data_IF_816291511633
#
_entry.id   IF_816291511633
#
_cell.length_a   1.000
_cell.length_b   1.000
_cell.length_c   1.000
_cell.angle_alpha   90.00
_cell.angle_beta   90.00
_cell.angle_gamma   90.00
#
_symmetry.space_group_name_H-M   'P 1'
#
loop_
_entity.id
_entity.type
_entity.pdbx_description
1 polymer ?
#
# COMPACT_ATOMS: atom_id res chain seq x y z
N UNK A 1 29.60 2.42 7.96
CA UNK A 1 29.80 2.02 6.39
C UNK A 1 27.64 1.70 5.69
N UNK A 2 27.17 3.15 6.62
CA UNK A 2 25.24 3.45 6.10
C UNK A 2 25.00 4.10 4.93
N UNK A 3 25.79 5.61 4.91
CA UNK A 3 25.06 5.97 4.21
C UNK A 3 25.73 5.98 2.64
N UNK A 4 26.31 5.56 1.91
CA UNK A 4 26.38 5.22 0.91
C UNK A 4 25.05 4.25 -0.19
N UNK A 5 24.24 3.37 0.79
CA UNK A 5 23.60 2.32 0.35
C UNK A 5 22.46 2.86 0.20
N UNK A 6 21.93 3.77 1.07
CA UNK A 6 20.49 4.17 1.08
C UNK A 6 20.76 5.24 0.11
N UNK A 7 21.39 6.04 0.12
CA UNK A 7 21.85 6.75 -1.41
C UNK A 7 21.58 6.07 -2.60
N UNK A 8 22.44 4.70 -2.95
CA UNK A 8 21.96 3.97 -3.85
C UNK A 8 20.77 3.67 -3.72
N UNK A 9 19.92 2.71 -2.80
CA UNK A 9 18.22 2.83 -3.27
C UNK A 9 17.31 4.12 -2.96
N UNK A 10 18.05 5.15 -3.07
CA UNK A 10 17.27 6.62 -3.14
C UNK A 10 16.95 6.93 -4.65
N UNK A 11 17.38 5.96 -5.78
CA UNK A 11 17.29 5.91 -7.47
C UNK A 11 15.73 6.18 -7.36
N UNK A 12 15.90 6.94 -8.10
CA UNK A 12 14.30 7.86 -8.78
C UNK A 12 13.11 7.13 -9.31
N UNK A 13 13.82 6.19 -9.66
CA UNK A 13 12.52 4.68 -10.39
C UNK A 13 12.39 3.69 -9.40
N UNK A 14 12.77 3.55 -8.08
CA UNK A 14 12.41 3.29 -7.04
C UNK A 14 11.29 3.42 -6.45
N UNK A 15 10.09 2.74 -5.93
CA UNK A 15 9.18 3.73 -5.22
C UNK A 15 9.49 3.17 -3.81
N UNK A 16 9.32 4.54 -2.64
CA UNK A 16 10.00 4.06 -1.52
C UNK A 16 9.49 2.50 -1.02
N UNK A 17 8.22 1.76 -1.36
CA UNK A 17 7.40 0.80 -0.74
C UNK A 17 8.95 -0.25 -0.98
N UNK A 18 9.42 -0.22 -2.54
CA UNK A 18 10.65 -1.26 -2.89
C UNK A 18 11.89 -0.99 -1.77
N UNK A 19 12.08 0.17 -1.46
CA UNK A 19 12.90 0.93 -1.15
C UNK A 19 12.66 0.02 1.06
N UNK A 20 11.49 0.26 1.04
CA UNK A 20 10.98 -0.35 2.70
C UNK A 20 11.29 -1.99 2.50
N UNK A 21 10.86 -2.59 1.60
CA UNK A 21 10.94 -3.83 1.38
C UNK A 21 12.27 -4.35 1.61
N UNK A 22 13.55 -3.62 0.73
CA UNK A 22 14.67 -4.02 1.12
C UNK A 22 15.31 -3.90 2.28
N UNK A 23 15.48 -2.89 2.76
CA UNK A 23 15.36 -2.50 4.01
C UNK A 23 14.89 -3.33 5.03
N UNK A 24 13.68 -3.98 5.07
CA UNK A 24 12.53 -5.09 6.12
C UNK A 24 14.00 -5.92 5.97
N UNK A 25 14.10 -6.55 4.75
CA UNK A 25 14.79 -8.15 4.25
C UNK A 25 16.37 -8.11 4.82
N UNK A 26 17.07 -6.51 4.93
CA UNK A 26 18.49 -6.91 5.42
C UNK A 26 18.65 -6.43 6.99
N UNK A 27 17.42 -5.86 7.39
CA UNK A 27 17.94 -5.71 9.13
C UNK A 27 16.29 -6.36 9.81
N UNK A 28 15.49 -7.30 9.08
CA UNK A 28 14.06 -7.96 9.98
C UNK A 28 13.99 -9.48 10.01
N UNK A 29 14.68 -9.91 9.09
CA UNK A 29 14.88 -11.65 8.62
C UNK A 29 13.66 -11.72 8.06
N UNK A 30 13.10 -10.46 7.16
CA UNK A 30 11.68 -10.50 6.22
C UNK A 30 12.28 -11.10 5.01
N UNK A 31 11.43 -11.53 4.24
CA UNK A 31 11.13 -12.24 2.76
C UNK A 31 10.20 -11.10 1.96
N UNK A 32 10.80 -10.56 1.48
CA UNK A 32 10.71 -9.44 0.39
C UNK A 32 9.81 -9.88 -1.05
N UNK A 33 8.34 -9.97 -1.99
CA UNK A 33 7.93 -10.13 -3.28
C UNK A 33 8.33 -9.02 -3.38
N UNK A 34 9.17 -8.54 -4.46
CA UNK A 34 9.00 -7.08 -5.28
C UNK A 34 8.69 -7.58 -6.74
N UNK A 35 8.85 -6.40 -7.57
CA UNK A 35 8.33 -6.72 -8.66
C UNK A 35 9.68 -5.73 -9.64
N UNK A 36 10.64 -6.13 -9.94
CA UNK A 36 12.24 -5.36 -10.76
C UNK A 36 11.88 -5.27 -12.58
N UNK A 37 11.90 -4.60 -12.81
CA UNK A 37 12.70 -4.37 -14.64
C UNK A 37 13.79 -4.83 -14.18
N UNK A 38 14.32 -4.97 -15.47
CA UNK A 38 15.85 -5.38 -16.11
C UNK A 38 16.91 -4.52 -15.33
N UNK A 39 16.71 -2.89 -15.92
CA UNK A 39 17.18 -1.94 -15.39
C UNK A 39 18.18 -1.30 -14.01
N UNK A 40 16.36 -2.12 -13.05
CA UNK A 40 16.24 -1.81 -11.86
C UNK A 40 17.29 -3.09 -11.36
N UNK A 41 16.74 -4.23 -11.78
CA UNK A 41 17.63 -5.49 -11.52
C UNK A 41 19.05 -5.77 -11.69
N UNK A 42 19.21 -4.98 -12.73
CA UNK A 42 20.60 -4.51 -12.67
C UNK A 42 21.29 -3.59 -12.15
N UNK A 43 20.58 -2.39 -11.55
CA UNK A 43 21.08 -1.25 -10.49
C UNK A 43 21.99 -2.20 -8.90
N UNK A 44 20.05 -2.66 -9.07
CA UNK A 44 20.31 -3.19 -7.58
C UNK A 44 20.60 -4.27 -6.91
N UNK A 45 21.19 -5.56 -8.10
CA UNK A 45 22.07 -6.66 -7.74
C UNK A 45 23.64 -6.33 -6.58
N UNK A 46 24.38 -5.12 -6.96
CA UNK A 46 25.42 -5.15 -5.98
C UNK A 46 25.21 -4.50 -4.92
N UNK A 47 23.67 -3.94 -5.03
CA UNK A 47 23.35 -3.24 -3.51
C UNK A 47 22.69 -4.28 -2.61
N UNK A 48 22.28 -5.65 -3.09
CA UNK A 48 21.85 -6.43 -2.72
C UNK A 48 22.91 -7.76 -1.75
N UNK A 49 23.94 -7.51 -3.00
CA UNK A 49 25.32 -8.07 -2.13
C UNK A 49 25.89 -7.76 -1.47
N UNK A 50 25.91 -6.17 -1.50
CA UNK A 50 26.82 -5.28 -0.36
C UNK A 50 25.86 -5.73 1.18
N UNK A 51 24.72 -5.44 0.96
CA UNK A 51 23.57 -5.48 2.21
C UNK A 51 23.53 -7.05 3.00
N UNK A 52 24.72 -8.28 2.42
CA UNK A 52 24.36 -9.50 2.56
C UNK A 52 22.90 -10.38 2.24
N UNK A 53 22.13 -10.32 1.39
CA UNK A 53 20.78 -10.36 0.97
C UNK A 53 21.11 -11.30 -0.46
N UNK A 54 20.33 -12.62 -0.36
CA UNK A 54 20.22 -13.24 -1.40
C UNK A 54 19.02 -12.89 -2.23
N UNK A 55 18.77 -12.90 -3.01
CA UNK A 55 17.40 -13.20 -4.17
C UNK A 55 17.26 -14.20 -5.24
N UNK A 56 15.83 -14.83 -5.24
CA UNK A 56 15.32 -15.27 -6.76
C UNK A 56 14.64 -14.96 -7.49
N UNK A 57 14.92 -14.84 -8.64
CA UNK A 57 13.68 -14.75 -9.88
C UNK A 57 12.89 -15.48 -10.51
N UNK A 58 11.50 -15.36 -10.75
CA UNK A 58 10.86 -16.53 -11.47
C UNK A 58 11.36 -16.72 -12.75
N UNK A 59 10.86 -17.22 -12.81
CA UNK A 59 11.26 -17.80 -14.63
C UNK A 59 10.80 -17.53 -15.76
N UNK A 60 9.99 -16.27 -15.57
CA UNK A 60 9.02 -15.64 -16.46
C UNK A 60 9.20 -14.28 -16.15
N UNK A 61 9.13 -13.35 -16.77
CA UNK A 61 8.51 -11.54 -16.35
C UNK A 61 7.38 -11.79 -16.64
N UNK A 62 6.76 -10.57 -15.81
CA UNK A 62 4.83 -10.23 -15.32
C UNK A 62 5.04 -8.88 -16.38
N UNK A 63 3.67 -8.65 -17.22
CA UNK A 63 3.32 -7.49 -17.43
C UNK A 63 1.93 -7.82 -16.35
N UNK A 64 1.95 -6.15 -16.22
CA UNK A 64 0.79 -5.75 -15.25
C UNK A 64 -0.45 -5.04 -16.32
N UNK A 65 -1.71 -5.28 -15.09
CA UNK A 65 -2.80 -4.45 -15.70
C UNK A 65 -2.50 -3.24 -15.12
N UNK A 66 -3.03 -2.10 -15.76
CA UNK A 66 -3.62 -0.84 -15.31
C UNK A 66 -4.91 -0.42 -14.37
N UNK A 67 -4.92 -0.40 -12.97
CA UNK A 67 -6.04 0.01 -12.57
C UNK A 67 -6.89 1.32 -12.52
N UNK A 68 -8.03 1.38 -12.81
CA UNK A 68 -8.62 2.14 -13.18
C UNK A 68 -8.67 3.64 -11.95
N UNK A 69 -8.12 4.95 -11.87
CA UNK A 69 -8.71 5.46 -10.80
C UNK A 69 -6.62 5.28 -10.03
N UNK A 70 -6.00 4.71 -10.28
CA UNK A 70 -5.70 4.21 -8.77
C UNK A 70 -4.03 4.53 -9.33
N UNK A 71 -3.26 5.52 -9.95
CA UNK A 71 -2.50 6.71 -10.41
C UNK A 71 -1.41 6.15 -10.91
N UNK A 72 -1.94 4.85 -11.36
CA UNK A 72 -0.74 4.08 -12.12
C UNK A 72 -0.56 2.42 -11.44
N UNK A 73 -1.54 2.33 -10.20
CA UNK A 73 -1.28 1.50 -9.77
C UNK A 73 -1.58 0.23 -9.94
N UNK A 74 -0.85 -0.83 -9.56
CA UNK A 74 -1.43 -2.30 -10.29
C UNK A 74 -1.65 -3.31 -9.60
N UNK A 75 -3.48 -4.05 -9.07
CA UNK A 75 -3.12 -5.03 -8.07
C UNK A 75 -3.18 -6.77 -8.89
N UNK A 76 -3.32 -6.89 -10.01
CA UNK A 76 -3.03 -7.84 -11.11
C UNK A 76 -2.16 -8.03 -12.55
N UNK A 77 -2.02 -9.02 -12.80
CA UNK A 77 -1.22 -9.54 -13.58
C UNK A 77 -2.02 -9.88 -14.91
N UNK A 78 -1.47 -9.34 -15.59
CA UNK A 78 -2.56 -9.36 -17.17
C UNK A 78 -1.65 -10.11 -18.06
N UNK A 79 -0.06 -10.78 -17.93
CA UNK A 79 0.37 -11.82 -19.24
C UNK A 79 1.60 -12.26 -18.22
N UNK A 80 2.09 -13.34 -18.60
CA UNK A 80 3.61 -13.65 -18.47
C UNK A 80 3.98 -13.87 -19.56
N UNK A 81 5.67 -13.10 -19.64
CA UNK A 81 6.25 -13.32 -20.74
C UNK A 81 7.42 -13.98 -20.55
N UNK A 82 8.55 -14.44 -21.89
CA UNK A 82 9.66 -14.96 -21.10
C UNK A 82 10.62 -14.26 -21.02
N UNK A 83 11.69 -14.72 -20.03
CA UNK A 83 12.85 -13.58 -20.07
C UNK A 83 13.66 -12.91 -20.79
N UNK A 84 13.83 -13.34 -21.88
CA UNK A 84 14.26 -12.45 -23.28
C UNK A 84 13.49 -11.09 -23.67
N UNK A 85 12.26 -11.20 -23.15
CA UNK A 85 11.32 -10.66 -23.46
C UNK A 85 12.21 -8.42 -22.99
N UNK A 86 11.83 -7.40 -23.65
CA UNK A 86 12.31 -6.50 -23.32
C UNK A 86 11.58 -5.37 -22.47
N UNK A 87 10.40 -6.00 -22.71
CA UNK A 87 9.19 -5.41 -21.37
C UNK A 87 8.65 -6.27 -20.20
N UNK A 88 8.60 -6.21 -18.85
CA UNK A 88 7.65 -6.16 -17.91
C UNK A 88 9.09 -6.78 -16.99
N UNK A 89 8.44 -7.19 -15.72
CA UNK A 89 9.20 -7.20 -14.28
C UNK A 89 9.51 -8.56 -14.16
N UNK A 90 10.70 -8.88 -13.71
CA UNK A 90 10.78 -10.34 -12.41
C UNK A 90 9.90 -9.70 -11.39
N UNK A 91 9.64 -11.15 -10.84
CA UNK A 91 9.04 -11.45 -9.11
C UNK A 91 10.00 -11.85 -9.00
N UNK A 92 10.58 -10.85 -8.02
CA UNK A 92 12.08 -10.80 -7.12
C UNK A 92 11.60 -11.59 -5.56
N UNK A 93 11.83 -12.80 -5.28
CA UNK A 93 12.13 -12.95 -3.55
C UNK A 93 13.65 -12.20 -2.97
N UNK A 94 13.67 -11.42 -2.10
CA UNK A 94 15.02 -11.31 -1.56
C UNK A 94 14.71 -11.42 0.17
N UNK A 95 16.07 -11.67 0.67
CA UNK A 95 16.25 -12.30 2.13
C UNK A 95 17.27 -12.87 2.33
N UNK A 96 17.82 -13.00 3.56
CA UNK A 96 18.89 -14.11 4.17
C UNK A 96 19.10 -14.87 4.09
N UNK A 97 17.81 -15.54 4.28
CA UNK A 97 18.17 -17.55 4.21
C UNK A 97 17.71 -17.84 2.59
N UNK A 98 18.49 -18.33 2.25
CA UNK A 98 17.99 -19.02 0.84
C UNK A 98 17.07 -20.07 0.71
N UNK A 99 17.47 -20.74 1.75
CA UNK A 99 16.55 -22.20 2.00
C UNK A 99 14.73 -21.71 2.04
N UNK A 100 15.04 -20.59 2.77
CA UNK A 100 13.21 -20.16 3.29
C UNK A 100 13.03 -19.05 1.81
N UNK A 101 13.82 -18.42 1.02
CA UNK A 101 13.73 -18.03 -0.37
C UNK A 101 13.02 -18.70 -1.07
N UNK A 102 14.14 -19.87 -1.64
CA UNK A 102 13.51 -21.49 -2.40
C UNK A 102 12.11 -21.38 -1.74
N UNK A 103 11.67 -21.91 -0.85
CA UNK A 103 11.03 -22.45 -0.43
C UNK A 103 9.40 -21.44 -0.82
N UNK A 104 9.82 -20.66 -0.83
CA UNK A 104 8.75 -19.22 -0.96
C UNK A 104 8.53 -18.82 -2.75
N UNK A 105 9.63 -18.91 -2.96
CA UNK A 105 9.45 -18.78 -4.54
C UNK A 105 9.01 -20.05 -4.86
N UNK A 106 9.36 -21.13 -4.69
CA UNK A 106 8.36 -22.49 -5.31
C UNK A 106 6.93 -22.39 -4.80
N UNK A 107 6.53 -22.12 -3.48
CA UNK A 107 4.97 -21.89 -3.38
C UNK A 107 4.28 -20.86 -4.06
N UNK A 108 4.99 -19.65 -4.20
CA UNK A 108 4.45 -18.18 -5.01
C UNK A 108 4.07 -19.16 -7.13
N UNK A 109 5.06 -19.73 -7.41
CA UNK A 109 5.15 -20.26 -8.61
C UNK A 109 3.77 -21.49 -8.80
N UNK A 110 3.97 -21.93 -7.87
CA UNK A 110 2.54 -22.72 -7.48
C UNK A 110 1.03 -22.55 -7.30
N UNK A 111 0.70 -21.38 -7.02
CA UNK A 111 0.17 -20.33 -6.57
C UNK A 111 -0.84 -21.15 -5.27
N UNK A 112 0.00 -21.16 -4.66
CA UNK A 112 -0.37 -21.58 -2.62
C UNK A 112 -0.46 -20.41 -2.63
N UNK A 113 -1.65 -19.12 -2.60
CA UNK A 113 -1.00 -18.13 -1.66
C UNK A 113 -1.61 -18.23 -0.16
N UNK A 114 -2.45 -19.40 0.18
CA UNK A 114 -2.17 -19.06 1.61
C UNK A 114 -0.49 -19.91 2.31
N UNK A 115 0.05 -20.86 1.55
CA UNK A 115 1.09 -20.76 2.16
C UNK A 115 2.03 -19.91 2.03
N UNK A 116 2.10 -19.06 1.02
CA UNK A 116 3.05 -18.35 0.60
C UNK A 116 2.75 -16.82 1.23
N UNK A 117 1.55 -16.70 2.13
CA UNK A 117 1.48 -15.90 3.20
C UNK A 117 2.09 -16.24 4.25
N UNK A 118 2.00 -17.32 4.40
CA UNK A 118 2.89 -17.80 5.79
C UNK A 118 4.26 -17.71 5.94
N UNK A 119 5.00 -17.83 4.66
CA UNK A 119 6.35 -17.90 4.26
C UNK A 119 6.66 -16.04 4.51
N UNK A 120 5.71 -15.56 4.01
CA UNK A 120 6.06 -14.05 3.70
C UNK A 120 6.01 -13.50 5.04
N UNK A 121 5.14 -14.07 6.16
CA UNK A 121 5.23 -13.46 7.59
C UNK A 121 4.10 -12.80 7.77
N UNK A 122 3.10 -13.00 6.75
CA UNK A 122 1.55 -12.33 6.87
C UNK A 122 0.75 -12.99 8.16
N UNK A 123 0.13 -12.16 8.51
CA UNK A 123 -1.06 -12.57 9.60
C UNK A 123 -1.78 -13.53 8.93
N UNK A 124 -1.83 -14.57 9.93
CA UNK A 124 -2.68 -15.75 9.77
C UNK A 124 -4.07 -15.71 9.39
N UNK A 125 -4.95 -14.46 10.27
CA UNK A 125 -6.16 -13.51 9.79
C UNK A 125 -6.46 -12.75 8.75
N UNK A 126 -5.18 -12.47 8.16
CA UNK A 126 -5.41 -11.13 6.92
C UNK A 126 -4.93 -12.58 5.59
N UNK A 127 -3.94 -13.38 5.90
CA UNK A 127 -4.69 -14.95 5.16
C UNK A 127 -5.42 -15.18 4.44
N UNK A 128 -6.39 -15.86 5.61
CA UNK A 128 -7.68 -16.44 5.58
C UNK A 128 -8.36 -15.35 5.03
N UNK A 129 -8.55 -14.00 5.20
CA UNK A 129 -9.25 -13.03 4.85
C UNK A 129 -9.37 -12.17 3.34
N UNK A 130 -7.79 -12.82 3.03
CA UNK A 130 -7.13 -12.50 1.46
C UNK A 130 -8.29 -13.75 0.80
N UNK A 131 -7.92 -14.97 1.11
CA UNK A 131 -8.35 -16.52 0.83
C UNK A 131 -10.00 -16.18 -0.01
N UNK A 132 -10.50 -15.83 1.27
CA UNK A 132 -12.19 -15.38 1.34
C UNK A 132 -12.64 -14.57 0.48
N UNK A 133 -12.06 -13.53 0.54
CA UNK A 133 -12.59 -12.92 -0.55
C UNK A 133 -11.82 -12.62 -2.27
N UNK A 134 -11.08 -13.79 -2.49
CA UNK A 134 -10.48 -13.69 -3.78
C UNK A 134 -11.24 -13.71 -4.76
N UNK A 135 -12.82 -14.33 -4.92
CA UNK A 135 -13.26 -14.36 -5.97
C UNK A 135 -14.23 -12.86 -6.37
N UNK A 136 -14.52 -12.40 -5.28
CA UNK A 136 -15.39 -10.82 -5.05
C UNK A 136 -14.11 -9.43 -5.34
N UNK A 137 -12.75 -9.84 -4.95
CA UNK A 137 -12.09 -8.59 -5.03
C UNK A 137 -11.47 -9.20 -6.60
N UNK A 138 -11.26 -10.13 -7.00
CA UNK A 138 -10.81 -10.23 -8.49
C UNK A 138 -12.10 -9.37 -9.71
N UNK A 139 -13.00 -9.35 -9.31
CA UNK A 139 -14.13 -8.63 -10.06
C UNK A 139 -14.12 -6.75 -9.79
N UNK A 140 -13.43 -6.69 -8.73
CA UNK A 140 -12.71 -5.18 -8.08
C UNK A 140 -10.99 -5.26 -8.54
N UNK A 141 -10.91 -5.46 -9.58
CA UNK A 141 -9.55 -5.38 -9.61
C UNK A 141 -8.73 -5.50 -9.05
N UNK A 142 -8.86 -6.95 -8.54
CA UNK A 142 -7.89 -7.52 -7.48
C UNK A 142 -7.47 -6.79 -6.64
N UNK A 143 -8.43 -5.74 -5.52
CA UNK A 143 -7.88 -4.88 -4.72
C UNK A 143 -8.98 -5.39 -3.65
N UNK A 144 -8.40 -5.42 -2.33
CA UNK A 144 -9.21 -5.99 -1.29
C UNK A 144 -9.97 -5.29 -0.38
N UNK A 145 -9.53 -3.31 -0.37
CA UNK A 145 -9.51 -2.19 0.60
C UNK A 145 -11.00 -2.09 1.22
N UNK A 146 -11.74 -2.39 -0.02
CA UNK A 146 -13.46 -2.20 0.80
C UNK A 146 -13.93 -3.41 1.28
N UNK A 147 -13.08 -4.79 0.69
CA UNK A 147 -13.24 -5.74 2.65
C UNK A 147 -12.75 -5.58 3.75
N UNK A 148 -11.36 -4.96 3.88
CA UNK A 148 -11.15 -4.77 5.27
C UNK A 148 -11.72 -3.72 5.99
N UNK A 149 -12.58 -2.63 5.32
CA UNK A 149 -13.14 -1.59 6.22
C UNK A 149 -14.83 -1.66 6.54
N UNK A 150 -15.16 -3.07 6.40
CA UNK A 150 -16.64 -3.53 6.99
C UNK A 150 -17.67 -2.34 6.53
N UNK A 151 -18.78 -2.35 5.96
CA UNK A 151 -20.29 -1.57 6.30
C UNK A 151 -20.45 -0.03 7.35
N UNK A 152 -19.15 -0.07 8.60
CA UNK A 152 -19.91 0.58 9.28
C UNK A 152 -18.92 1.28 10.27
N UNK A 153 -17.60 0.78 9.64
CA UNK A 153 -15.94 1.32 10.51
C UNK A 153 -15.99 2.80 9.74
N UNK A 154 -16.02 3.63 10.96
CA UNK A 154 -15.27 5.28 10.22
C UNK A 154 -13.92 5.22 10.79
N UNK A 155 -13.76 4.85 11.80
CA UNK A 155 -12.25 5.57 13.10
C UNK A 155 -11.71 4.09 12.71
N UNK A 156 -11.09 3.94 11.30
CA UNK A 156 -9.64 2.77 11.50
C UNK A 156 -8.62 3.14 11.91
N UNK A 157 -7.78 1.80 13.00
CA UNK A 157 -6.50 1.86 13.05
C UNK A 157 -5.61 2.52 12.52
N UNK A 158 -5.07 3.74 12.37
CA UNK A 158 -3.72 4.03 11.45
C UNK A 158 -2.86 3.61 10.80
N UNK A 159 -2.23 2.86 11.83
CA UNK A 159 -1.65 1.24 11.73
C UNK A 159 -1.90 0.09 10.67
N UNK A 160 -3.53 -0.24 10.55
CA UNK A 160 -3.74 -0.82 9.87
C UNK A 160 -4.10 -0.68 8.74
N UNK A 161 -4.32 0.88 8.30
CA UNK A 161 -5.04 1.18 7.02
C UNK A 161 -3.87 0.95 5.96
N UNK A 162 -4.49 0.75 4.86
CA UNK A 162 -4.06 -0.03 3.75
C UNK A 162 -3.69 0.78 2.48
N UNK A 163 -4.35 2.30 2.77
CA UNK A 163 -4.08 3.18 1.30
C UNK A 163 -2.82 4.22 0.81
N UNK A 164 -1.80 4.05 2.08
CA UNK A 164 -0.98 4.18 2.05
C UNK A 164 0.08 3.93 1.11
N UNK A 165 -0.53 2.49 0.89
CA UNK A 165 -0.12 2.00 -0.29
C UNK A 165 0.17 2.12 -2.23
N UNK A 166 -1.21 2.69 -2.03
CA UNK A 166 -1.10 3.73 -3.28
C UNK A 166 -0.39 5.12 -3.55
N UNK A 167 0.14 5.29 -2.61
CA UNK A 167 1.04 6.34 -2.65
C UNK A 167 2.35 6.05 -2.69
N UNK A 168 2.88 4.68 -2.69
CA UNK A 168 4.22 3.86 -2.22
C UNK A 168 4.45 3.86 -0.89
N UNK A 169 3.83 4.73 0.54
CA UNK A 169 4.13 4.66 1.53
C UNK A 169 3.12 3.88 2.46
N UNK A 170 2.75 2.63 2.44
CA UNK A 170 2.36 1.25 2.80
C UNK A 170 3.44 1.02 3.88
N UNK A 171 3.40 0.98 5.23
CA UNK A 171 3.87 0.23 6.10
C UNK A 171 3.93 -1.65 6.02
N UNK A 172 3.26 -2.16 5.38
CA UNK A 172 3.02 -3.55 5.41
C UNK A 172 2.63 -3.74 3.78
N UNK A 173 3.16 -4.68 2.95
CA UNK A 173 2.23 -5.05 1.92
C UNK A 173 1.53 -6.50 1.59
N UNK A 174 0.45 -6.58 2.93
CA UNK A 174 -0.59 -7.30 2.40
C UNK A 174 -1.50 -6.35 2.94
N UNK A 175 -2.99 -7.18 2.24
CA UNK A 175 -4.18 -6.09 2.90
C UNK A 175 -4.73 -6.88 4.32
N UNK A 176 -4.67 -6.00 5.08
CA UNK A 176 -5.46 -6.15 6.60
C UNK A 176 -6.63 -7.12 6.10
N UNK A 177 -7.02 -7.92 7.46
CA UNK A 177 -7.88 -8.57 7.33
C UNK A 177 -9.25 -7.61 7.58
N UNK A 178 -8.86 -6.48 8.66
CA UNK A 178 -9.82 -5.65 8.80
C UNK A 178 -8.92 -3.82 8.87
N UNK A 179 -9.33 -2.55 9.01
CA UNK A 179 -8.97 -1.31 9.35
C UNK A 179 -8.59 -1.45 10.95
N UNK A 180 -9.02 -2.69 11.60
CA UNK A 180 -8.79 -2.48 12.80
C UNK A 180 -7.44 -3.76 13.14
N UNK A 181 -6.86 -4.19 12.58
CA UNK A 181 -6.39 -5.60 12.54
C UNK A 181 -4.89 -5.27 13.16
N UNK A 182 -5.13 -5.64 14.63
CA UNK A 182 -3.93 -5.20 15.59
C UNK A 182 -3.04 -6.12 15.49
N UNK A 183 -2.83 -7.10 14.71
CA UNK A 183 -1.55 -7.91 14.12
C UNK A 183 -0.92 -7.05 12.86
N UNK A 184 -1.43 -6.83 11.98
CA UNK A 184 -1.31 -5.46 11.09
C UNK A 184 -0.30 -4.43 11.70
N UNK A 185 -1.11 -3.68 12.30
CA UNK A 185 -0.44 -2.70 13.58
C UNK A 185 0.29 -2.91 14.06
N UNK A 186 0.38 -3.79 14.51
CA UNK A 186 1.96 -4.51 15.65
C UNK A 186 2.94 -4.62 14.26
N UNK A 187 3.13 -4.85 12.95
CA UNK A 187 3.64 -4.95 12.46
C UNK A 187 4.24 -3.42 11.34
N UNK A 188 2.90 -3.18 11.05
CA UNK A 188 3.66 -1.50 10.91
C UNK A 188 4.35 -0.92 11.51
N UNK A 189 3.72 -0.66 12.87
CA UNK A 189 4.72 0.20 14.68
C UNK A 189 6.29 -0.37 14.02
N UNK A 190 6.60 -1.92 14.13
CA UNK A 190 7.40 -2.77 13.95
C UNK A 190 8.72 -1.98 12.89
N UNK A 191 7.88 -1.90 11.54
CA UNK A 191 8.02 -1.50 10.50
C UNK A 191 8.54 0.07 10.68
N UNK A 192 7.94 0.88 10.81
CA UNK A 192 8.10 2.17 11.21
C UNK A 192 9.44 2.57 11.73
N UNK A 193 9.00 1.70 13.43
CA UNK A 193 10.42 1.75 14.15
C UNK A 193 11.45 1.28 13.16
N UNK A 194 11.93 0.13 12.51
CA UNK A 194 12.89 0.12 12.20
C UNK A 194 13.68 0.77 10.98
N UNK A 195 12.73 1.27 9.93
CA UNK A 195 12.78 2.06 8.98
C UNK A 195 13.72 3.95 10.00
N UNK A 196 12.62 3.87 11.05
CA UNK A 196 13.14 5.41 11.83
C UNK A 196 14.53 4.95 12.38
N UNK A 197 15.41 4.02 12.71
CA UNK A 197 16.47 3.45 13.36
C UNK A 197 17.59 3.61 11.74
N UNK A 198 16.77 3.40 10.48
CA UNK A 198 18.01 2.86 9.68
C UNK A 198 17.76 4.55 8.71
N UNK A 199 16.85 4.75 8.12
CA UNK A 199 16.38 6.00 7.66
C UNK A 199 15.45 6.98 8.18
N UNK A 200 15.57 7.74 8.93
CA UNK A 200 14.56 8.42 9.73
C UNK A 200 14.04 9.50 9.03
N UNK A 201 14.26 10.19 7.66
CA UNK A 201 13.85 10.89 6.83
C UNK A 201 12.57 9.99 6.25
N UNK A 202 13.27 8.73 5.71
CA UNK A 202 11.98 8.24 4.67
C UNK A 202 11.01 7.83 5.70
N UNK A 203 11.53 7.23 6.99
CA UNK A 203 10.39 6.70 7.93
C UNK A 203 9.25 7.67 8.18
N UNK A 204 9.33 8.78 8.43
CA UNK A 204 8.85 10.62 8.93
C UNK A 204 7.72 9.97 7.77
N UNK A 205 7.97 10.18 6.30
CA UNK A 205 7.11 9.92 5.34
C UNK A 205 5.60 8.94 5.45
N UNK A 206 6.40 7.87 5.81
CA UNK A 206 6.07 6.20 5.86
C UNK A 206 4.33 6.50 6.74
N UNK A 207 4.87 7.60 8.11
CA UNK A 207 4.07 7.82 9.20
C UNK A 207 3.58 8.91 9.07
N UNK A 208 3.61 9.96 8.14
CA UNK A 208 2.70 10.20 7.86
C UNK A 208 1.59 10.31 7.10
N UNK A 209 1.57 9.11 6.36
CA UNK A 209 0.56 8.60 5.01
C UNK A 209 -0.10 7.72 6.28
N UNK A 210 0.45 7.15 6.83
CA UNK A 210 -0.16 6.51 8.05
C UNK A 210 -1.66 6.96 9.32
N UNK A 211 -0.70 8.37 9.04
CA UNK A 211 -2.35 9.99 9.89
C UNK A 211 -2.71 9.95 8.75
N UNK A 212 -2.92 10.38 7.47
CA UNK A 212 -3.51 11.10 6.55
C UNK A 212 -5.23 10.11 6.62
N UNK A 213 -6.23 10.78 6.65
CA UNK A 213 -7.68 10.39 6.35
C UNK A 213 -7.28 9.80 4.92
N UNK A 214 -8.70 9.46 4.39
CA UNK A 214 -8.32 8.76 3.22
C UNK A 214 -9.80 8.78 2.76
N UNK A 215 -10.26 8.64 1.40
CA UNK A 215 -11.19 8.61 0.25
C UNK A 215 -10.80 7.85 -0.56
N UNK A 216 -11.23 6.95 -0.26
CA UNK A 216 -10.79 5.48 -1.13
C UNK A 216 -12.29 5.29 -2.37
N UNK A 217 -11.75 5.19 -3.74
CA UNK A 217 -13.25 5.34 -4.40
C UNK A 217 -12.06 3.59 -5.61
N UNK A 218 -13.06 2.76 -5.91
CA UNK A 218 -12.32 1.70 -6.43
C UNK A 218 -12.17 2.26 -7.92
N UNK A 219 -12.95 3.01 -8.70
CA UNK A 219 -12.53 3.13 -9.93
C UNK A 219 -12.35 4.90 -10.30
N UNK A 220 -12.47 5.82 -9.22
CA UNK A 220 -12.70 7.62 -9.25
C UNK A 220 -11.67 8.13 -8.63
N UNK A 221 -10.49 7.11 -8.01
CA UNK A 221 -9.15 7.89 -7.46
C UNK A 221 -9.40 7.18 -5.77
N UNK A 222 -8.11 7.69 -5.39
CA UNK A 222 -7.74 7.98 -4.11
C UNK A 222 -7.76 9.20 -3.87
N UNK A 223 -7.80 9.67 -2.16
CA UNK A 223 -7.31 10.77 -1.85
C UNK A 223 -6.93 10.68 -0.68
N UNK A 224 -5.32 11.35 -0.63
CA UNK A 224 -4.99 10.95 0.75
C UNK A 224 -4.88 12.88 1.13
N UNK A 225 -5.87 13.09 2.59
CA UNK A 225 -5.99 14.29 2.83
C UNK A 225 -5.07 14.70 4.27
N UNK A 226 -4.52 15.03 4.44
CA UNK A 226 -3.08 15.42 4.96
C UNK A 226 -3.24 16.24 6.48
N UNK A 227 -4.34 16.87 6.42
CA UNK A 227 -4.71 17.26 7.52
C UNK A 227 -6.15 16.76 7.92
N UNK A 228 -6.00 16.46 9.41
CA UNK A 228 -6.63 15.48 10.02
C UNK A 228 -7.54 15.98 11.31
N UNK A 229 -7.22 17.54 11.52
CA UNK A 229 -7.33 17.57 13.07
C UNK A 229 -8.91 17.99 12.85
N UNK A 230 -9.75 18.31 12.38
CA UNK A 230 -11.30 19.00 12.13
C UNK A 230 -12.33 18.29 11.70
N UNK A 231 -12.57 17.10 12.21
CA UNK A 231 -13.64 16.55 12.36
C UNK A 231 -14.39 16.35 13.36
N UNK A 232 -15.74 17.31 13.34
CA UNK A 232 -17.01 17.62 14.47
C UNK A 232 -17.84 16.98 13.71
N UNK A 233 -18.99 16.24 14.62
CA UNK A 233 -20.30 15.70 14.66
C UNK A 233 -20.40 15.00 12.91
N UNK A 234 -19.29 14.26 12.77
CA UNK A 234 -19.27 13.60 11.19
C UNK A 234 -18.98 14.90 9.96
N UNK A 235 -18.50 15.79 10.33
CA UNK A 235 -18.51 16.51 9.53
C UNK A 235 -16.83 16.80 9.32
N UNK A 236 -16.16 16.74 8.08
CA UNK A 236 -14.76 16.85 8.28
C UNK A 236 -14.09 18.26 7.10
N UNK A 237 -13.66 18.55 7.96
CA UNK A 237 -12.81 20.17 7.03
C UNK A 237 -11.58 19.76 6.24
N UNK A 238 -11.47 20.50 5.63
CA UNK A 238 -10.22 19.68 5.15
C UNK A 238 -9.49 21.44 4.11
N UNK A 239 -8.14 21.52 4.07
CA UNK A 239 -8.05 22.16 2.86
C UNK A 239 -7.60 21.50 1.38
N UNK A 240 -8.28 22.02 0.07
CA UNK A 240 -7.96 21.54 -0.95
C UNK A 240 -6.80 21.36 -1.78
N UNK A 241 -6.12 22.55 -1.11
CA UNK A 241 -4.39 22.42 -1.03
C UNK A 241 -3.79 21.33 -0.70
N UNK A 242 -3.90 20.70 0.39
CA UNK A 242 -3.13 19.27 1.22
C UNK A 242 -3.65 18.58 0.44
N UNK A 243 -4.67 18.16 -0.43
CA UNK A 243 -4.79 16.45 -0.78
C UNK A 243 -3.50 16.41 -1.76
N UNK A 244 -3.19 14.88 -1.86
CA UNK A 244 -2.94 14.03 -2.56
C UNK A 244 -4.08 13.14 -3.04
N UNK A 245 -3.71 13.09 -4.78
CA UNK A 245 -4.78 12.06 -5.53
C UNK A 245 -4.32 11.50 -6.58
N UNK A 246 -4.46 10.07 -6.79
CA UNK A 246 -4.60 9.31 -7.76
C UNK A 246 -5.07 9.45 -9.10
N UNK A 247 -6.33 10.48 -9.00
CA UNK A 247 -6.89 10.76 -10.32
C UNK A 247 -7.62 11.95 -10.53
N UNK A 248 -7.47 12.89 -11.44
CA UNK A 248 -8.21 14.30 -11.83
C UNK A 248 -9.53 14.06 -12.64
N UNK A 249 -10.15 12.90 -11.82
CA UNK A 249 -11.88 12.93 -11.96
C UNK A 249 -13.10 14.28 -11.63
N UNK A 250 -14.00 13.72 -11.77
CA UNK A 250 -14.95 14.31 -11.36
C UNK A 250 -15.06 14.80 -9.83
N UNK A 251 -15.32 13.55 -9.25
CA UNK A 251 -14.68 13.62 -7.73
C UNK A 251 -13.56 14.33 -7.36
N UNK A 252 -12.00 14.44 -7.84
CA UNK A 252 -11.28 15.38 -7.89
C UNK A 252 -11.57 16.63 -8.28
N UNK A 253 -12.38 17.22 -9.33
CA UNK A 253 -12.97 18.17 -9.00
C UNK A 253 -13.77 18.83 -8.23
N UNK A 254 -15.03 18.58 -7.68
CA UNK A 254 -15.71 18.69 -6.40
C UNK A 254 -14.83 18.67 -5.24
N UNK A 255 -14.33 17.52 -5.02
CA UNK A 255 -13.12 18.16 -3.76
C UNK A 255 -12.59 18.75 -3.76
N UNK A 256 -12.03 19.05 -4.91
CA UNK A 256 -10.50 21.06 -5.30
C UNK A 256 -11.54 22.45 -5.11
N UNK A 257 -13.21 22.01 -5.35
CA UNK A 257 -13.95 23.24 -4.97
C UNK A 257 -14.65 23.08 -3.45
N UNK A 258 -14.54 21.97 -2.50
CA UNK A 258 -15.27 22.12 -1.76
C UNK A 258 -13.87 22.40 -0.59
N UNK A 259 -14.35 22.24 0.91
CA UNK A 259 -13.34 22.28 1.99
C UNK A 259 -14.44 21.59 3.37
N UNK A 260 -15.14 20.99 2.71
CA UNK A 260 -15.95 20.18 3.91
C UNK A 260 -16.39 18.82 3.00
N UNK A 261 -16.41 17.71 3.97
CA UNK A 261 -16.75 16.31 3.72
C UNK A 261 -17.84 16.07 4.56
N UNK A 262 -19.22 16.23 4.46
CA UNK A 262 -20.37 15.52 5.47
C UNK A 262 -20.82 13.99 5.55
N UNK A 263 -20.56 13.34 6.47
CA UNK A 263 -20.36 11.70 6.19
C UNK A 263 -21.46 11.42 7.28
N UNK A 264 -22.49 10.34 6.20
CA UNK A 264 -23.48 9.77 6.95
C UNK A 264 -23.00 8.17 7.32
N UNK A 265 -22.28 8.21 6.45
CA UNK A 265 -21.51 6.32 6.35
C UNK A 265 -20.29 6.66 5.78
N UNK A 266 -19.40 5.75 5.88
CA UNK A 266 -18.50 5.64 4.91
C UNK A 266 -18.48 5.61 3.55
N UNK A 267 -20.08 4.66 2.95
CA UNK A 267 -20.07 4.74 1.23
C UNK A 267 -21.34 5.76 1.31
N UNK A 268 -21.65 7.35 1.89
CA UNK A 268 -22.44 8.20 1.84
C UNK A 268 -22.00 9.04 2.53
N UNK A 269 -21.55 10.26 2.03
CA UNK A 269 -21.27 11.65 1.89
C UNK A 269 -21.18 12.66 1.07
N UNK A 270 -21.17 13.94 1.51
CA UNK A 270 -21.60 14.83 0.79
C UNK A 270 -20.33 15.92 0.29
N UNK A 271 -19.88 16.41 -0.63
CA UNK A 271 -18.76 17.16 -0.66
C UNK A 271 -19.63 18.82 -0.52
N UNK A 272 -18.86 19.22 0.05
CA UNK A 272 -19.71 20.67 0.25
C UNK A 272 -18.48 21.90 0.04
N UNK A 273 -18.93 23.20 -0.05
CA UNK A 273 -18.09 24.50 0.20
C UNK A 273 -19.25 25.13 1.30
N UNK A 274 -18.35 25.30 2.44
CA UNK A 274 -19.01 25.84 3.47
C UNK A 274 -21.04 25.19 3.38
N UNK A 275 -22.01 25.78 2.94
CA UNK A 275 -23.38 25.12 3.50
C UNK A 275 -23.62 24.73 2.10
N UNK A 276 -22.83 25.28 0.51
CA UNK A 276 -23.01 24.98 -1.11
C UNK A 276 -22.87 23.43 -0.89
N UNK A 277 -24.16 22.37 -1.01
CA UNK A 277 -23.63 21.44 -1.65
C UNK A 277 -22.88 21.25 -3.35
N UNK A 278 -21.92 21.08 -3.23
CA UNK A 278 -20.97 20.21 -4.40
C UNK A 278 -21.13 19.15 -5.32
N UNK A 279 -21.46 17.87 -4.35
CA UNK A 279 -21.63 16.50 -5.06
C UNK A 279 -22.35 15.68 -3.93
N UNK A 280 -23.00 14.71 -3.65
CA UNK A 280 -23.33 13.76 -3.19
C UNK A 280 -23.05 12.47 -3.49
N UNK A 281 -22.21 11.64 -2.90
CA UNK A 281 -21.53 10.22 -3.31
C UNK A 281 -22.69 9.82 -2.54
N UNK A 282 -22.63 8.06 -2.99
CA UNK A 282 -23.29 7.51 -2.59
C UNK A 282 -23.01 5.94 -3.18
N UNK A 283 -22.48 5.15 -2.64
CA UNK A 283 -22.11 3.77 -3.63
C UNK A 283 -21.41 2.95 -2.86
N UNK A 284 -21.43 1.44 -3.18
CA UNK A 284 -20.77 0.69 -1.78
C UNK A 284 -19.21 0.52 -2.48
N UNK A 285 -18.81 0.79 -3.79
CA UNK A 285 -17.35 0.87 -4.24
C UNK A 285 -16.76 2.18 -4.00
N UNK A 286 -17.18 2.78 -2.54
CA UNK A 286 -16.23 4.29 -1.64
C UNK A 286 -16.49 3.48 -0.53
N UNK A 287 -15.15 4.38 0.24
CA UNK A 287 -15.26 4.33 1.54
C UNK A 287 -14.27 5.79 2.36
N UNK A 288 -14.86 6.35 3.31
CA UNK A 288 -14.49 7.48 3.76
C UNK A 288 -13.41 7.12 5.30
N UNK A 289 -12.38 6.96 5.19
CA UNK A 289 -11.66 6.27 6.19
C UNK A 289 -10.91 7.60 7.38
N UNK A 290 -11.64 7.99 8.45
CA UNK A 290 -11.14 9.04 9.46
C UNK A 290 -10.32 8.49 10.28
N UNK A 291 -9.14 9.20 10.48
CA UNK A 291 -8.36 9.43 11.75
C UNK A 291 -8.65 10.30 12.83
N UNK A 292 -9.60 10.48 13.71
CA UNK A 292 -9.23 11.04 15.06
C UNK A 292 -8.31 10.56 15.76
N UNK A 293 -7.08 10.66 15.80
CA UNK A 293 -6.11 10.81 16.62
C UNK A 293 -4.86 10.66 15.68
N UNK A 294 -3.71 11.31 16.09
CA UNK A 294 -2.46 11.93 15.63
C UNK A 294 -1.84 10.22 15.61
N UNK A 295 -0.92 10.11 14.82
CA UNK A 295 0.12 9.00 14.89
C UNK A 295 1.26 9.85 15.24
N UNK A 296 1.82 9.16 15.83
CA UNK A 296 2.93 9.49 17.10
C UNK A 296 3.98 7.97 17.22
N UNK A 297 5.24 7.68 16.73
CA UNK A 297 6.05 6.83 16.80
C UNK A 297 7.20 6.80 18.25
N UNK A 298 5.94 5.95 19.27
CA UNK A 298 7.25 6.35 20.44
C UNK A 298 8.10 5.12 20.31
#
# INVERSE_FOLDING_TARGET
MSDNIFEKLKRSDFSPATVREIIQSAYAEKISRIFLEDEQLHYLAPVLDELGLDYFLSPKKYIFNQDVGKGGFSNSIRKLVPTTSPNGAFMVHIGKRKEKLLYAREIDLNGDDYALGQALGIPECCIKAFVQNTTEAFADQNDYTLFTVGKQNLEPDPWSVHCAQYFGYGLVSHFPCSVNCKKTSVMAKAAAKLLNNVEPNLALDFIRYQGYCYLYTEYDGIYAFKETGLIKHNIWHYDPKKIEMSNTGLLAQAILKGNQLIVNFPSDFKICNEEEEIMKVQSESVCVLFHTKSVEVH
#
